data_IF_559416136739
#
_entry.id   IF_559416136739
#
_cell.length_a   1.000
_cell.length_b   1.000
_cell.length_c   1.000
_cell.angle_alpha   90.00
_cell.angle_beta   90.00
_cell.angle_gamma   90.00
#
_symmetry.space_group_name_H-M   'P 1'
#
loop_
_entity.id
_entity.type
_entity.pdbx_description
1 polymer ?
#
# COMPACT_ATOMS: atom_id res chain seq x y z
N UNK A 1 -25.97 29.74 -24.17
CA UNK A 1 -25.02 29.14 -22.26
C UNK A 1 -23.54 29.07 -23.04
N UNK A 2 -22.77 29.39 -22.09
CA UNK A 2 -21.34 29.09 -22.34
C UNK A 2 -21.24 28.27 -21.53
N UNK A 3 -20.75 27.18 -22.25
CA UNK A 3 -19.97 26.05 -21.46
C UNK A 3 -18.97 26.22 -20.50
N UNK A 4 -18.73 25.73 -19.22
CA UNK A 4 -18.09 25.79 -17.80
C UNK A 4 -16.74 25.43 -18.47
N UNK A 5 -15.59 26.48 -18.08
CA UNK A 5 -14.15 25.97 -18.71
C UNK A 5 -13.38 25.48 -17.46
N UNK A 6 -12.66 24.76 -17.80
CA UNK A 6 -11.65 24.06 -17.13
C UNK A 6 -11.63 24.56 -15.78
N UNK A 7 -11.57 23.89 -14.42
CA UNK A 7 -11.11 24.16 -13.12
C UNK A 7 -9.81 24.33 -13.40
N UNK A 8 -8.86 25.86 -12.47
CA UNK A 8 -7.88 25.78 -12.41
C UNK A 8 -6.99 25.07 -11.48
N UNK A 9 -5.59 25.06 -12.14
CA UNK A 9 -4.77 23.87 -11.27
C UNK A 9 -3.57 25.10 -10.88
N UNK A 10 -2.98 24.16 -9.14
CA UNK A 10 -2.21 24.88 -8.87
C UNK A 10 -0.93 24.29 -8.60
N UNK A 11 0.13 24.88 -7.99
CA UNK A 11 1.24 23.77 -7.78
C UNK A 11 1.67 24.20 -6.65
N UNK A 12 1.60 23.79 -5.07
CA UNK A 12 2.07 24.08 -4.02
C UNK A 12 3.39 23.50 -3.85
N UNK A 13 4.20 22.93 -4.50
CA UNK A 13 5.84 22.86 -4.20
C UNK A 13 6.13 21.29 -3.78
N UNK A 14 6.90 21.48 -3.15
CA UNK A 14 7.63 20.36 -2.64
C UNK A 14 7.03 20.03 -0.71
N UNK A 15 7.16 19.21 -0.77
CA UNK A 15 6.28 18.89 0.74
C UNK A 15 7.19 17.52 1.04
N UNK A 16 8.28 17.86 2.42
CA UNK A 16 8.81 16.81 2.99
C UNK A 16 8.20 16.31 3.94
N UNK A 17 8.00 14.67 4.11
CA UNK A 17 7.21 13.89 4.83
C UNK A 17 8.47 13.26 5.74
N UNK A 18 7.66 13.12 6.98
CA UNK A 18 8.47 12.28 8.13
C UNK A 18 7.83 11.20 8.14
N UNK A 19 8.89 9.85 8.55
CA UNK A 19 8.37 8.42 8.97
C UNK A 19 7.14 8.33 10.08
N UNK A 20 5.80 7.45 10.04
CA UNK A 20 5.14 7.65 10.92
C UNK A 20 5.16 6.38 11.85
N UNK A 21 4.85 5.54 10.70
CA UNK A 21 5.06 3.91 11.51
C UNK A 21 4.64 2.91 10.39
N UNK A 22 4.88 1.84 10.81
CA UNK A 22 5.11 0.85 10.01
C UNK A 22 3.68 0.32 9.85
N UNK A 23 3.06 -0.51 9.33
CA UNK A 23 2.14 -1.69 8.92
C UNK A 23 2.20 -2.61 10.39
N UNK A 24 2.96 -2.85 10.64
CA UNK A 24 3.72 -3.62 11.18
C UNK A 24 3.63 -3.29 13.16
N UNK A 25 3.44 -2.17 13.13
CA UNK A 25 3.28 -1.65 14.37
C UNK A 25 1.98 -1.21 14.75
N UNK A 26 1.22 -0.03 13.38
CA UNK A 26 -0.06 0.52 13.67
C UNK A 26 -0.75 -0.55 13.65
N UNK A 27 -1.11 -1.97 12.93
CA UNK A 27 -1.67 -2.98 13.20
C UNK A 27 -1.74 -4.29 14.68
N UNK A 28 -0.77 -3.27 15.46
CA UNK A 28 -0.84 -4.19 16.38
C UNK A 28 -2.20 -3.83 17.28
N UNK A 29 -2.85 -2.53 16.83
CA UNK A 29 -3.96 -1.68 17.54
C UNK A 29 -5.24 -2.98 16.62
N UNK A 30 -5.30 -3.44 15.65
CA UNK A 30 -6.38 -4.09 15.14
C UNK A 30 -6.89 -5.16 15.45
N UNK A 31 -8.10 -5.78 15.13
CA UNK A 31 -8.23 -7.21 15.64
C UNK A 31 -8.20 -8.60 14.73
N UNK A 32 -7.12 -9.02 15.15
CA UNK A 32 -6.91 -10.43 14.38
C UNK A 32 -7.99 -11.39 14.64
N UNK A 33 -8.30 -12.37 13.45
CA UNK A 33 -9.16 -13.47 13.75
C UNK A 33 -8.26 -14.46 13.15
N UNK A 34 -8.50 -15.51 14.55
CA UNK A 34 -7.70 -17.07 14.70
C UNK A 34 -8.34 -18.11 13.33
N UNK A 35 -8.19 -19.04 12.43
CA UNK A 35 -8.39 -19.97 11.69
C UNK A 35 -7.32 -20.78 11.50
N UNK A 36 -8.02 -22.38 11.08
CA UNK A 36 -6.77 -23.35 10.75
C UNK A 36 -6.74 -23.18 9.75
N UNK A 37 -7.47 -22.30 8.53
CA UNK A 37 -6.38 -21.92 7.37
C UNK A 37 -6.67 -20.40 7.02
N UNK A 38 -6.23 -19.91 6.26
CA UNK A 38 -6.04 -18.47 5.69
C UNK A 38 -7.72 -17.77 5.28
N UNK A 39 -7.97 -17.08 5.56
CA UNK A 39 -9.34 -16.21 5.51
C UNK A 39 -9.20 -15.15 4.60
N UNK A 40 -10.13 -15.54 3.74
CA UNK A 40 -10.43 -14.21 2.11
C UNK A 40 -10.65 -13.27 2.79
N UNK A 41 -10.51 -11.89 2.05
CA UNK A 41 -11.25 -10.44 2.37
C UNK A 41 -12.06 -10.32 2.84
N UNK A 42 -13.38 -11.39 1.79
CA UNK A 42 -14.43 -11.43 2.04
C UNK A 42 -15.16 -11.81 3.47
N UNK A 43 -14.58 -12.47 3.70
CA UNK A 43 -14.24 -13.71 5.35
C UNK A 43 -14.23 -12.73 6.08
N UNK A 44 -13.03 -11.93 5.95
CA UNK A 44 -12.88 -10.75 7.27
C UNK A 44 -14.00 -9.41 6.98
N UNK A 45 -14.77 -9.09 6.07
CA UNK A 45 -15.60 -8.43 5.74
C UNK A 45 -14.73 -6.75 4.93
N UNK A 46 -13.43 -7.25 4.63
CA UNK A 46 -12.65 -6.23 4.41
C UNK A 46 -12.96 -6.05 2.66
N UNK A 47 -13.33 -5.27 2.37
CA UNK A 47 -13.82 -4.91 0.62
C UNK A 47 -12.39 -4.75 0.15
N UNK A 48 -11.65 -3.65 0.62
CA UNK A 48 -10.18 -3.22 -0.23
C UNK A 48 -9.47 -2.85 1.09
N UNK A 49 -8.02 -2.73 0.94
CA UNK A 49 -6.95 -2.61 1.77
C UNK A 49 -5.69 -3.57 1.63
N UNK A 50 -5.01 -4.51 2.91
CA UNK A 50 -4.48 -5.27 2.79
C UNK A 50 -4.87 -6.31 4.35
N UNK A 51 -4.63 -7.47 3.96
CA UNK A 51 -4.52 -8.35 5.10
C UNK A 51 -3.10 -8.93 5.04
N UNK A 52 -2.85 -8.75 6.51
CA UNK A 52 -1.61 -9.52 7.31
C UNK A 52 -1.87 -10.84 7.99
N UNK A 53 -1.39 -11.70 7.18
CA UNK A 53 -1.41 -13.41 7.32
C UNK A 53 0.24 -13.88 8.21
N UNK A 54 -0.43 -14.92 9.16
CA UNK A 54 0.63 -14.67 10.41
C UNK A 54 0.11 -16.39 10.69
N UNK A 55 1.44 -17.20 10.72
CA UNK A 55 1.68 -18.09 11.69
C UNK A 55 3.15 -18.77 12.07
N UNK A 56 2.84 -19.91 12.31
CA UNK A 56 4.27 -20.43 13.03
C UNK A 56 4.12 -21.28 12.18
N UNK A 57 6.07 -21.75 11.48
CA UNK A 57 6.31 -22.78 10.85
C UNK A 57 6.51 -23.73 11.75
N UNK A 58 5.72 -25.25 11.46
CA UNK A 58 6.33 -26.22 10.99
C UNK A 58 6.76 -26.73 9.62
N UNK A 59 7.03 -27.79 9.75
CA UNK A 59 8.08 -28.22 8.46
C UNK A 59 6.74 -28.47 7.32
N UNK A 60 6.61 -27.97 6.16
CA UNK A 60 8.19 -28.36 4.76
C UNK A 60 7.77 -27.62 3.51
N UNK A 61 8.63 -26.69 2.99
CA UNK A 61 8.82 -26.25 1.78
C UNK A 61 7.67 -25.37 0.57
N UNK A 62 7.87 -24.25 1.25
CA UNK A 62 7.01 -23.67 -0.28
C UNK A 62 5.89 -23.08 -1.00
N UNK A 63 5.80 -22.13 -1.62
CA UNK A 63 4.01 -20.98 -1.31
C UNK A 63 3.55 -20.33 -2.84
N UNK A 64 2.08 -20.10 -2.61
CA UNK A 64 1.38 -19.39 -3.24
C UNK A 64 0.95 -18.02 -3.07
N UNK A 65 0.66 -16.46 -3.93
CA UNK A 65 0.55 -16.84 -4.41
C UNK A 65 1.17 -14.91 -5.41
N UNK A 66 0.19 -14.01 -4.80
CA UNK A 66 1.27 -12.79 -4.65
C UNK A 66 1.32 -12.41 -3.18
N UNK A 67 2.52 -11.47 -2.15
CA UNK A 67 2.72 -11.26 -0.61
C UNK A 67 4.19 -11.08 -0.51
N UNK A 68 4.58 -10.49 0.32
CA UNK A 68 5.42 -10.18 0.79
C UNK A 68 5.85 -11.02 1.94
N UNK A 69 7.02 -11.70 2.16
CA UNK A 69 7.26 -12.69 2.87
C UNK A 69 8.36 -12.47 4.13
N UNK A 70 8.20 -11.83 5.55
CA UNK A 70 8.76 -11.76 6.64
C UNK A 70 9.36 -13.10 7.29
N UNK A 71 10.41 -13.40 7.74
CA UNK A 71 10.72 -14.12 8.83
C UNK A 71 11.57 -13.55 9.50
N UNK A 72 11.29 -13.30 11.00
CA UNK A 72 11.50 -12.59 12.42
C UNK A 72 11.94 -10.96 11.79
N UNK A 73 10.73 -10.19 10.92
CA UNK A 73 10.96 -9.11 10.57
C UNK A 73 11.16 -8.53 9.38
N UNK A 74 12.51 -9.44 8.82
CA UNK A 74 13.23 -9.62 7.59
C UNK A 74 12.43 -9.82 6.61
N UNK A 75 12.20 -9.12 5.54
CA UNK A 75 12.09 -9.33 3.84
C UNK A 75 12.75 -10.36 3.37
N UNK A 76 12.33 -11.45 3.31
CA UNK A 76 13.13 -12.71 2.39
C UNK A 76 12.26 -12.90 1.07
N UNK A 77 11.40 -12.33 0.19
CA UNK A 77 10.98 -12.07 -1.05
C UNK A 77 9.49 -11.57 -1.16
N UNK A 78 9.17 -11.78 -2.39
CA UNK A 78 7.90 -11.24 -2.80
C UNK A 78 7.25 -12.13 -3.88
N UNK A 79 6.37 -12.79 -3.85
CA UNK A 79 5.43 -13.28 -4.82
C UNK A 79 4.63 -12.53 -5.91
N UNK A 80 4.20 -12.74 -6.93
CA UNK A 80 3.03 -12.13 -8.32
C UNK A 80 2.10 -12.66 -8.84
N UNK A 81 1.06 -12.55 -8.84
CA UNK A 81 0.18 -12.83 -9.59
C UNK A 81 0.31 -12.59 -11.01
N UNK A 82 0.27 -11.10 -11.62
CA UNK A 82 0.61 -10.74 -12.46
C UNK A 82 1.32 -11.08 -13.18
N UNK A 83 2.83 -11.94 -12.68
CA UNK A 83 4.33 -12.27 -13.09
C UNK A 83 4.09 -14.08 -13.57
N UNK A 84 3.09 -14.64 -13.25
CA UNK A 84 2.57 -16.33 -12.33
C UNK A 84 3.76 -16.63 -11.72
N UNK A 85 4.73 -15.44 -10.65
CA UNK A 85 5.56 -15.59 -9.71
C UNK A 85 5.23 -16.57 -8.90
N UNK A 86 4.55 -17.56 -8.80
CA UNK A 86 3.96 -17.76 -7.84
C UNK A 86 4.53 -18.59 -6.63
N UNK A 87 5.67 -18.88 -6.44
CA UNK A 87 6.58 -19.55 -5.57
C UNK A 87 8.07 -19.03 -5.14
N UNK A 88 7.96 -17.95 -4.22
CA UNK A 88 9.77 -17.99 -3.42
C UNK A 88 9.96 -18.95 -2.36
N UNK A 89 11.37 -19.12 -2.80
CA UNK A 89 12.19 -20.02 -1.95
C UNK A 89 12.68 -19.19 -0.71
N UNK A 90 12.30 -19.94 0.46
CA UNK A 90 12.46 -19.61 1.52
C UNK A 90 13.20 -20.02 2.57
N UNK A 91 14.51 -19.80 3.31
CA UNK A 91 14.94 -20.71 4.31
C UNK A 91 14.41 -20.57 5.79
N UNK A 92 13.34 -21.42 5.62
CA UNK A 92 12.57 -21.05 7.37
C UNK A 92 12.75 -22.81 8.16
N UNK A 93 13.39 -22.21 9.61
CA UNK A 93 12.88 -22.46 10.44
C UNK A 93 12.76 -22.97 11.30
N UNK A 94 12.07 -24.38 12.04
CA UNK A 94 10.93 -24.69 12.91
C UNK A 94 10.59 -23.82 14.04
N UNK A 95 9.38 -23.45 14.30
CA UNK A 95 9.45 -21.96 15.34
C UNK A 95 9.16 -20.96 14.56
N UNK A 96 9.81 -20.32 13.52
CA UNK A 96 9.70 -19.16 12.86
C UNK A 96 8.52 -18.87 12.49
N UNK A 97 8.10 -17.31 13.02
CA UNK A 97 6.92 -16.55 12.33
C UNK A 97 7.36 -16.45 11.18
N UNK A 98 5.66 -16.65 10.13
CA UNK A 98 5.86 -16.50 9.10
C UNK A 98 4.26 -15.61 9.28
N UNK A 99 5.33 -14.20 8.28
CA UNK A 99 4.07 -13.36 7.93
C UNK A 99 4.07 -12.70 6.73
N UNK A 100 2.79 -13.56 5.95
CA UNK A 100 2.64 -12.05 4.66
C UNK A 100 1.58 -11.49 4.81
N UNK A 101 2.33 -10.53 3.92
CA UNK A 101 1.12 -9.50 3.61
C UNK A 101 0.68 -9.14 2.39
N UNK A 102 -0.93 -8.85 1.90
CA UNK A 102 -1.48 -9.49 0.70
C UNK A 102 -2.59 -7.98 0.77
N UNK A 103 -1.99 -7.70 -0.68
CA UNK A 103 -2.75 -6.25 -1.09
C UNK A 103 -3.83 -6.96 -2.01
N UNK A 104 -5.09 -6.49 -1.86
CA UNK A 104 -6.19 -6.50 -3.16
C UNK A 104 -5.85 -5.06 -3.87
N UNK A 105 -5.52 -5.68 -5.44
CA UNK A 105 -5.88 -4.70 -5.99
C UNK A 105 -6.34 -4.45 -6.89
N UNK A 106 -7.73 -4.86 -6.65
CA UNK A 106 -8.92 -4.28 -6.79
C UNK A 106 -9.76 -5.88 -7.55
N UNK A 107 -11.38 -6.04 -7.39
CA UNK A 107 -12.01 -6.61 -8.32
C UNK A 107 -11.79 -6.91 -9.86
N UNK A 108 -11.65 -8.09 -10.44
CA UNK A 108 -12.55 -8.33 -11.84
C UNK A 108 -13.22 -7.90 -12.27
N UNK A 109 -13.82 -6.64 -12.82
CA UNK A 109 -15.07 -6.48 -13.74
C UNK A 109 -15.34 -6.72 -14.72
N UNK A 110 -15.20 -7.65 -15.49
CA UNK A 110 -15.47 -8.12 -16.90
C UNK A 110 -15.09 -9.57 -16.54
N UNK A 111 -15.78 -10.13 -17.49
CA UNK A 111 -15.39 -11.36 -18.17
C UNK A 111 -16.04 -12.93 -17.23
N UNK A 112 -15.39 -13.91 -17.22
CA UNK A 112 -16.29 -14.95 -16.66
C UNK A 112 -15.40 -15.17 -15.22
N UNK A 113 -13.91 -14.17 -14.77
CA UNK A 113 -13.67 -13.85 -13.91
C UNK A 113 -14.15 -13.27 -12.28
N UNK A 114 -14.81 -12.68 -12.85
CA UNK A 114 -15.89 -11.32 -11.56
C UNK A 114 -15.79 -12.16 -10.48
N UNK A 115 -15.82 -13.56 -10.38
CA UNK A 115 -15.70 -13.87 -8.96
C UNK A 115 -14.72 -14.16 -8.13
N UNK A 116 -13.92 -12.75 -8.15
CA UNK A 116 -12.46 -12.72 -7.83
C UNK A 116 -12.22 -12.15 -6.34
N UNK A 117 -12.13 -13.21 -5.65
CA UNK A 117 -12.18 -13.43 -4.02
C UNK A 117 -10.60 -13.34 -3.63
N UNK A 118 -9.91 -12.47 -2.52
CA UNK A 118 -8.88 -12.06 -2.32
C UNK A 118 -8.24 -12.53 -1.30
N UNK A 119 -7.31 -12.04 -1.04
CA UNK A 119 -6.27 -12.26 -0.08
C UNK A 119 -5.89 -14.07 -0.39
N UNK A 120 -4.93 -14.58 0.45
CA UNK A 120 -4.63 -15.77 0.08
C UNK A 120 -5.39 -16.96 -0.08
N UNK A 121 -5.78 -17.45 -1.46
CA UNK A 121 -6.78 -18.59 -1.95
C UNK A 121 -6.34 -19.69 -1.53
N UNK A 122 -7.04 -21.06 -0.89
CA UNK A 122 -7.01 -22.12 -0.83
C UNK A 122 -5.95 -22.71 0.79
N UNK A 123 -5.54 -23.56 0.35
CA UNK A 123 -4.26 -24.10 1.26
C UNK A 123 -2.95 -23.46 0.86
N UNK A 124 -2.67 -22.15 1.68
CA UNK A 124 -1.05 -22.24 1.59
C UNK A 124 -0.09 -23.13 2.13
N UNK A 125 0.60 -23.61 1.28
CA UNK A 125 1.50 -24.48 1.75
C UNK A 125 2.93 -23.74 1.96
N UNK A 126 3.56 -24.83 2.77
CA UNK A 126 5.13 -24.93 2.76
C UNK A 126 4.93 -26.46 2.07
N UNK A 127 4.94 -26.69 0.31
CA UNK A 127 5.57 -27.47 0.03
C UNK A 127 4.69 -28.76 0.05
N UNK A 128 4.52 -29.81 0.46
CA UNK A 128 3.50 -30.89 0.73
C UNK A 128 2.96 -30.51 1.85
N UNK A 129 3.25 -30.27 3.36
CA UNK A 129 2.32 -29.52 4.13
C UNK A 129 1.64 -28.32 3.93
N UNK A 130 0.79 -28.21 4.12
CA UNK A 130 -0.47 -27.04 4.58
C UNK A 130 -0.20 -26.38 5.97
N UNK A 131 0.43 -25.34 5.87
CA UNK A 131 0.32 -24.19 7.02
C UNK A 131 -0.92 -24.53 7.70
N UNK A 132 -0.76 -24.30 9.11
CA UNK A 132 -2.27 -24.63 9.97
C UNK A 132 -2.07 -23.53 10.71
N UNK A 133 -3.49 -22.78 11.93
CA UNK A 133 -3.14 -22.19 13.23
C UNK A 133 -3.00 -20.33 12.31
N UNK A 134 -3.67 -20.38 11.55
CA UNK A 134 -3.41 -18.98 11.00
C UNK A 134 -3.91 -17.29 11.97
N UNK A 135 -3.17 -16.70 12.46
CA UNK A 135 -4.25 -15.54 12.94
C UNK A 135 -3.90 -14.32 11.31
N UNK A 136 -5.04 -13.70 11.17
CA UNK A 136 -5.61 -13.44 9.85
C UNK A 136 -5.81 -11.15 10.66
N UNK A 137 -5.21 -11.01 10.25
CA UNK A 137 -5.18 -9.04 10.58
C UNK A 137 -5.86 -7.95 9.49
N UNK A 138 -6.89 -8.03 9.50
CA UNK A 138 -7.63 -6.91 8.60
C UNK A 138 -7.52 -5.50 8.22
N UNK A 139 -6.83 -5.00 7.46
CA UNK A 139 -6.43 -3.58 7.75
C UNK A 139 -6.81 -2.81 6.68
N UNK A 140 -7.81 -1.87 7.14
CA UNK A 140 -8.99 -0.83 5.97
C UNK A 140 -7.95 0.05 6.30
N UNK A 141 -7.66 0.43 4.86
CA UNK A 141 -6.72 1.47 3.51
C UNK A 141 -8.11 2.40 3.53
N UNK A 142 -9.12 2.71 3.88
CA UNK A 142 -10.22 3.78 3.37
C UNK A 142 -10.23 4.92 4.20
N UNK A 143 -9.84 4.79 5.62
CA UNK A 143 -9.75 5.50 6.83
C UNK A 143 -8.18 5.26 7.25
N UNK A 144 -7.49 5.98 8.04
CA UNK A 144 -6.17 6.16 8.63
C UNK A 144 -5.86 6.54 9.79
N UNK A 145 -7.38 6.87 10.31
CA UNK A 145 -7.56 7.13 11.93
C UNK A 145 -7.21 6.00 12.95
N UNK A 146 -6.66 5.19 12.46
CA UNK A 146 -6.59 4.04 13.40
C UNK A 146 -4.70 3.84 13.50
N UNK A 147 -3.69 4.92 12.77
CA UNK A 147 -2.65 4.80 12.58
C UNK A 147 -2.06 5.81 13.44
N UNK A 148 -1.10 5.58 14.74
CA UNK A 148 -0.17 5.96 15.83
C UNK A 148 1.38 6.47 15.73
N UNK A 149 1.64 7.64 15.80
CA UNK A 149 3.00 7.69 15.59
C UNK A 149 3.91 6.55 16.62
N UNK A 150 5.56 5.85 15.89
CA UNK A 150 5.77 4.54 16.58
C UNK A 150 7.71 4.73 15.81
N UNK A 151 8.38 4.48 16.59
CA UNK A 151 9.79 4.55 17.00
C UNK A 151 9.99 2.90 16.25
N UNK A 152 9.30 3.24 15.07
CA UNK A 152 10.29 1.95 14.09
C UNK A 152 10.61 1.86 12.36
N UNK A 153 11.08 3.53 12.05
CA UNK A 153 11.51 4.28 11.27
C UNK A 153 12.79 3.01 10.29
N UNK A 154 12.35 3.00 9.56
CA UNK A 154 13.14 2.41 8.09
C UNK A 154 12.89 0.84 8.01
N UNK A 155 11.62 0.38 9.40
CA UNK A 155 10.87 -0.79 9.07
C UNK A 155 10.17 -0.49 7.56
N UNK A 156 10.12 -1.99 6.66
CA UNK A 156 9.19 -2.00 5.46
C UNK A 156 8.03 -1.65 6.14
N UNK A 157 7.40 -1.40 5.24
CA UNK A 157 6.02 -0.86 4.68
C UNK A 157 5.36 0.37 5.75
N UNK A 158 6.16 1.34 5.32
CA UNK A 158 5.81 2.54 6.36
C UNK A 158 4.95 3.92 5.76
N UNK A 159 4.34 4.06 6.76
CA UNK A 159 3.41 5.55 6.70
C UNK A 159 4.49 6.87 6.73
N UNK A 160 4.25 7.81 6.09
CA UNK A 160 5.03 8.93 5.56
C UNK A 160 3.61 9.96 5.97
N UNK A 161 4.51 10.85 6.88
CA UNK A 161 3.80 11.87 7.04
C UNK A 161 3.93 13.48 7.01
N UNK A 162 3.43 14.51 6.21
CA UNK A 162 3.70 16.27 6.00
C UNK A 162 2.74 17.05 6.04
N UNK A 163 3.44 18.18 6.01
CA UNK A 163 2.28 19.21 5.91
C UNK A 163 2.46 20.25 5.07
N UNK A 164 1.28 21.12 4.66
CA UNK A 164 1.52 22.06 3.53
C UNK A 164 0.47 23.58 3.77
N UNK A 165 0.74 24.52 3.85
CA UNK A 165 0.00 25.59 3.88
C UNK A 165 -0.43 26.25 2.66
N UNK A 166 -1.84 26.66 2.98
CA UNK A 166 -2.42 27.49 1.61
C UNK A 166 -2.85 28.71 1.82
N UNK A 167 -1.96 29.55 1.49
CA UNK A 167 -2.66 31.32 1.55
C UNK A 167 -3.69 31.66 1.18
N UNK A 168 -4.11 31.25 0.01
CA UNK A 168 -5.18 31.75 -0.64
C UNK A 168 -6.65 30.44 -0.72
N UNK A 169 -7.08 30.81 -2.13
CA UNK A 169 -8.52 30.11 -1.80
C UNK A 169 -8.09 28.73 -2.79
N UNK A 170 -8.14 27.40 -1.98
CA UNK A 170 -7.71 26.09 -2.77
C UNK A 170 -7.95 26.34 -4.20
N UNK A 171 -7.27 25.92 -4.97
CA UNK A 171 -7.56 25.38 -6.33
C UNK A 171 -7.07 23.65 -6.38
N UNK A 172 -7.32 22.94 -7.60
CA UNK A 172 -7.35 21.87 -7.85
C UNK A 172 -6.07 21.49 -7.76
N UNK A 173 -5.57 20.36 -7.37
CA UNK A 173 -3.92 20.18 -8.11
C UNK A 173 -3.46 18.31 -8.22
N UNK A 174 -2.05 18.37 -8.71
CA UNK A 174 -1.93 16.94 -8.60
C UNK A 174 -0.74 16.54 -7.60
N UNK A 175 -0.97 15.50 -7.22
CA UNK A 175 -0.02 15.24 -6.38
C UNK A 175 0.90 13.92 -6.80
N UNK A 176 2.22 14.63 -7.64
CA UNK A 176 3.33 13.68 -7.42
C UNK A 176 4.82 13.01 -6.82
N UNK A 177 4.89 11.46 -7.14
CA UNK A 177 5.66 10.91 -6.27
C UNK A 177 6.86 10.30 -6.63
N UNK A 178 7.66 11.26 -6.85
CA UNK A 178 8.77 11.09 -7.69
C UNK A 178 9.67 9.82 -6.76
N UNK A 179 10.41 9.04 -6.93
CA UNK A 179 11.56 8.22 -5.97
C UNK A 179 10.76 7.21 -5.48
N UNK A 180 9.54 7.39 -4.99
CA UNK A 180 8.45 6.63 -4.09
C UNK A 180 8.55 5.03 -5.42
N UNK A 181 8.21 3.88 -4.55
CA UNK A 181 7.87 2.56 -5.33
C UNK A 181 6.31 2.15 -5.90
N UNK A 182 5.72 1.95 -4.42
CA UNK A 182 4.01 1.82 -4.79
C UNK A 182 3.29 1.73 -3.83
N UNK A 183 2.70 2.45 -4.24
CA UNK A 183 1.94 2.64 -2.69
C UNK A 183 0.04 3.26 -2.60
N UNK A 184 -0.54 3.94 -1.82
CA UNK A 184 -1.40 4.74 -1.33
C UNK A 184 -1.83 5.95 -0.75
N UNK A 185 -2.08 7.10 -1.13
CA UNK A 185 -1.68 8.59 -0.64
C UNK A 185 -3.41 9.11 -0.55
N UNK A 186 -3.23 10.18 1.04
CA UNK A 186 -4.41 10.59 1.37
C UNK A 186 -4.07 12.27 2.03
N UNK A 187 -4.95 13.41 1.61
CA UNK A 187 -4.71 14.42 1.37
C UNK A 187 -6.09 14.65 2.68
N UNK A 188 -5.76 15.46 3.49
CA UNK A 188 -6.75 15.82 5.13
C UNK A 188 -7.89 14.42 5.00
N UNK A 189 -6.81 13.26 5.05
CA UNK A 189 -7.68 12.12 5.32
C UNK A 189 -8.25 11.23 4.35
N UNK A 190 -8.84 12.29 3.08
CA UNK A 190 -9.32 11.89 2.22
C UNK A 190 -8.28 10.97 1.34
N UNK A 191 -8.65 9.92 1.12
CA UNK A 191 -8.19 8.47 -0.07
C UNK A 191 -7.95 9.23 -1.22
N UNK A 192 -7.03 9.47 -1.96
CA UNK A 192 -6.82 9.79 -3.13
C UNK A 192 -7.16 8.47 -4.18
N UNK A 193 -5.88 7.52 -3.69
CA UNK A 193 -5.93 6.04 -4.75
C UNK A 193 -4.61 6.00 -4.11
N UNK A 194 -4.07 4.85 -5.96
CA UNK A 194 -2.93 4.26 -5.45
C UNK A 194 -1.90 4.87 -6.32
N UNK A 195 -0.84 5.01 -6.12
CA UNK A 195 0.46 5.26 -6.78
C UNK A 195 1.27 4.11 -7.49
N UNK A 196 1.60 4.04 -8.43
CA UNK A 196 3.22 2.63 -9.23
C UNK A 196 3.62 3.36 -9.65
N UNK A 197 4.44 4.70 -9.81
CA UNK A 197 5.30 5.41 -10.46
C UNK A 197 6.12 4.59 -11.33
N UNK A 198 6.85 3.79 -10.77
CA UNK A 198 7.86 2.40 -11.76
C UNK A 198 7.30 1.39 -12.64
N UNK A 199 5.83 1.66 -12.65
CA UNK A 199 4.74 0.45 -13.86
C UNK A 199 4.32 1.54 -14.40
N UNK A 200 3.99 2.37 -13.97
CA UNK A 200 3.16 3.80 -14.81
C UNK A 200 1.46 3.07 -15.66
N UNK A 201 1.62 3.81 -16.70
CA UNK A 201 1.32 5.37 -17.00
C UNK A 201 1.38 6.35 -16.11
N UNK A 202 0.51 5.84 -15.27
CA UNK A 202 -0.02 7.12 -14.30
C UNK A 202 0.99 7.31 -13.37
N UNK A 203 1.90 8.96 -13.20
CA UNK A 203 2.80 9.20 -12.45
C UNK A 203 2.11 10.16 -11.11
N UNK A 204 0.72 10.69 -11.56
CA UNK A 204 0.43 11.62 -10.93
C UNK A 204 -1.48 11.21 -10.24
N UNK A 205 -1.56 11.48 -8.96
CA UNK A 205 -2.52 11.64 -8.60
C UNK A 205 -3.47 12.81 -8.31
N UNK A 206 -4.64 12.92 -9.06
CA UNK A 206 -5.55 13.59 -8.87
C UNK A 206 -6.26 14.48 -7.28
N UNK A 207 -6.06 15.13 -6.85
CA UNK A 207 -6.21 16.34 -5.40
C UNK A 207 -7.32 17.10 -5.90
N UNK A 208 -8.79 17.00 -5.69
CA UNK A 208 -9.86 18.31 -5.95
C UNK A 208 -9.63 18.86 -4.73
N UNK A 209 -10.10 20.42 -5.32
CA UNK A 209 -10.09 21.58 -4.65
C UNK A 209 -10.68 21.52 -3.24
N UNK A 210 -11.79 20.56 -3.13
CA UNK A 210 -13.00 20.20 -2.35
C UNK A 210 -12.81 20.02 -1.02
N UNK A 211 -11.27 18.58 -1.37
CA UNK A 211 -10.51 18.16 -0.27
C UNK A 211 -9.39 19.21 0.83
N UNK A 212 -8.86 20.16 0.30
CA UNK A 212 -8.30 21.48 0.46
C UNK A 212 -8.31 22.23 1.40
N UNK A 213 -8.26 22.93 2.42
CA UNK A 213 -8.34 24.19 3.10
C UNK A 213 -7.18 25.46 2.73
N UNK A 214 -8.11 26.61 2.84
CA UNK A 214 -6.42 27.96 3.34
C UNK A 214 -6.34 27.36 5.00
N UNK A 215 -4.94 27.46 4.52
CA UNK A 215 -4.51 27.26 6.21
C UNK A 215 -3.34 25.76 6.37
N UNK A 216 -3.29 25.00 6.69
CA UNK A 216 -2.42 23.92 6.73
C UNK A 216 -3.20 22.67 6.43
N UNK A 217 -2.44 21.83 5.53
CA UNK A 217 -3.59 20.71 4.82
C UNK A 217 -2.57 19.55 5.41
N UNK A 218 -2.83 18.51 5.83
CA UNK A 218 -1.69 16.56 5.72
C UNK A 218 -2.19 16.24 4.92
N UNK A 219 -0.60 15.74 4.36
CA UNK A 219 -0.57 14.19 3.46
C UNK A 219 -0.16 13.27 4.05
N UNK A 220 -0.85 12.35 3.65
CA UNK A 220 -0.06 10.66 4.21
C UNK A 220 0.57 10.20 3.08
N UNK A 221 0.98 9.40 2.85
CA UNK A 221 1.21 8.01 2.01
C UNK A 221 1.93 6.94 3.06
N UNK A 222 1.63 6.04 2.30
CA UNK A 222 1.90 4.27 2.76
C UNK A 222 2.44 3.29 1.44
N UNK A 223 3.73 3.74 1.49
CA UNK A 223 4.73 2.98 1.00
C UNK A 223 4.64 1.41 1.24
N UNK A 224 4.58 0.57 0.20
CA UNK A 224 4.10 -0.96 0.34
C UNK A 224 5.82 -1.26 -0.17
N UNK A 225 6.67 -1.35 -1.06
CA UNK A 225 7.70 -1.78 -1.71
C UNK A 225 8.88 -1.37 -1.33
N UNK A 226 9.35 0.19 -1.41
CA UNK A 226 10.50 0.98 -1.56
C UNK A 226 10.39 2.71 -1.35
N UNK A 227 10.94 3.23 -0.32
CA UNK A 227 10.82 4.67 -0.17
C UNK A 227 12.16 5.39 -0.91
N UNK A 228 12.22 6.35 -0.87
CA UNK A 228 13.24 6.89 -1.00
C UNK A 228 14.09 7.52 0.39
N UNK A 229 15.72 7.61 -0.15
CA UNK A 229 16.77 7.24 1.26
C UNK A 229 16.95 8.23 1.99
N UNK A 230 16.49 9.01 1.29
CA UNK A 230 17.02 11.19 2.34
C UNK A 230 18.64 10.87 1.48
N UNK A 231 18.92 10.35 0.56
CA UNK A 231 20.31 11.11 -0.26
C UNK A 231 19.81 11.90 -0.96
N UNK A 232 21.32 12.78 -1.21
CA UNK A 232 21.13 14.38 -2.72
C UNK A 232 20.65 13.88 -3.80
N UNK A 233 19.19 14.52 -3.95
CA UNK A 233 18.26 14.38 -4.92
C UNK A 233 17.33 13.13 -4.72
N UNK A 234 17.14 12.62 -3.38
CA UNK A 234 16.81 10.90 -3.61
C UNK A 234 15.69 11.77 -1.92
N UNK A 235 15.18 13.08 -2.07
CA UNK A 235 14.66 13.63 -0.52
C UNK A 235 13.30 12.60 -0.34
N UNK A 236 12.94 12.90 1.05
CA UNK A 236 11.50 11.60 1.24
C UNK A 236 10.82 13.28 1.53
N UNK A 237 10.39 12.97 -0.05
CA UNK A 237 9.41 14.02 -0.34
C UNK A 237 8.18 13.83 -1.09
N UNK A 238 6.74 14.86 -1.61
CA UNK A 238 5.91 14.31 -2.36
C UNK A 238 5.96 16.02 -2.90
N UNK A 239 5.95 15.77 -4.40
CA UNK A 239 5.22 17.64 -4.92
C UNK A 239 3.83 17.53 -5.47
N UNK A 240 3.00 18.66 -4.87
CA UNK A 240 1.76 19.44 -5.64
C UNK A 240 2.08 19.77 -7.38
N UNK A 241 2.06 19.89 -7.71
CA UNK A 241 1.94 20.08 -9.47
C UNK A 241 0.31 20.71 -10.04
N UNK A 242 0.79 21.49 -10.80
CA UNK A 242 -0.97 22.12 -11.85
C UNK A 242 -0.98 21.23 -12.99
N UNK A 243 0.19 20.48 -13.51
CA UNK A 243 0.51 19.45 -14.60
C UNK A 243 0.33 17.92 -14.16
N UNK A 244 -0.92 17.33 -14.76
CA UNK A 244 -0.67 16.03 -14.83
C UNK A 244 0.18 15.21 -15.20
N UNK A 245 0.75 13.85 -14.68
CA UNK A 245 1.32 12.75 -15.98
C UNK A 245 0.62 11.86 -15.44
N UNK A 246 -0.45 11.28 -16.85
CA UNK A 246 -0.99 10.26 -16.78
C UNK A 246 -0.42 8.98 -17.78
N UNK A 247 0.02 9.48 -18.83
CA UNK A 247 1.17 8.91 -19.86
C UNK A 247 1.93 8.62 -20.11
N UNK A 248 2.95 8.52 -18.67
CA UNK A 248 4.13 8.56 -18.46
C UNK A 248 4.70 6.91 -19.03
N UNK A 249 6.23 6.79 -19.05
CA UNK A 249 6.26 5.10 -19.55
C UNK A 249 6.30 4.38 -18.23
N UNK A 250 6.23 3.35 -19.27
CA UNK A 250 6.15 1.96 -18.32
C UNK A 250 7.04 1.14 -19.29
N UNK A 251 7.39 0.15 -18.39
CA UNK A 251 8.39 -1.53 -18.65
C UNK A 251 8.18 -1.63 -19.95
N UNK A 252 9.18 -2.29 -20.99
CA UNK A 252 8.66 -2.80 -21.93
C UNK A 252 8.12 -4.18 -21.62
N UNK A 253 7.45 -4.67 -22.55
CA UNK A 253 6.72 -5.93 -22.67
C UNK A 253 7.28 -7.61 -22.55
#
# INVERSE_FOLDING_TARGET
>A
MTPPTNSTKAAYGEVLLSPHTSLFSAAQTLPSVPSDSPKTFESLALFNGVVIYETVIDFMTAVNDRGYVYLDGVLVGLLARQQEAYQVPVFARQGQKLTVVVESQGRVCYGSGINDAKGLIGPVKLGSTELRNWTNTAVPLTNISWITPSDDAGSAMMFYTGTFSITGTPSDTFLRVDGWTKGIAWVNDFCLGRYWPIMGPQQTLYVPHGILKTGDNSITIFELESAPDGSPGHNISVAFTNVHQINGPTPDP
#
